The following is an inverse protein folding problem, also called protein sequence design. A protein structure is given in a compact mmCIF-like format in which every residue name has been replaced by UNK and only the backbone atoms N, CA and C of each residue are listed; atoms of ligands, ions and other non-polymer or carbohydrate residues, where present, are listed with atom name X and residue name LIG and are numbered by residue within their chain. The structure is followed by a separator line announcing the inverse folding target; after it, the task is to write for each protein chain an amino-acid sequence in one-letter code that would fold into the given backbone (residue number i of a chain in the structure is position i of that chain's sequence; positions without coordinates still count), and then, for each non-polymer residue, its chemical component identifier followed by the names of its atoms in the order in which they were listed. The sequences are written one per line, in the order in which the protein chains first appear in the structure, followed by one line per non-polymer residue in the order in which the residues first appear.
data_IF_614400207896
#
_entry.id   IF_614400207896
#
_cell.length_a   1.000
_cell.length_b   1.000
_cell.length_c   1.000
_cell.angle_alpha   90.00
_cell.angle_beta   90.00
_cell.angle_gamma   90.00
#
_symmetry.space_group_name_H-M   'P 1'
#
loop_
_entity.id
_entity.type
_entity.pdbx_description
1 polymer ?
#
# COMPACT_ATOMS: atom_id res chain seq x y z
N UNK A 1 -26.71 36.39 78.42
CA UNK A 1 -27.04 37.85 79.12
C UNK A 1 -26.18 38.65 77.64
N UNK A 2 -26.85 39.94 77.00
CA UNK A 2 -26.63 40.53 76.20
C UNK A 2 -25.72 41.68 76.32
N UNK A 3 -24.18 41.15 76.56
CA UNK A 3 -23.34 42.31 76.64
C UNK A 3 -23.79 43.72 75.21
N UNK A 4 -24.84 44.51 75.70
CA UNK A 4 -25.06 45.94 75.02
C UNK A 4 -23.98 46.49 75.07
N UNK A 5 -22.73 46.25 74.11
CA UNK A 5 -22.38 47.68 73.47
C UNK A 5 -22.10 48.71 73.95
N UNK A 6 -21.29 49.73 74.78
CA UNK A 6 -22.15 50.84 75.62
C UNK A 6 -22.10 51.65 74.04
N UNK A 7 -22.81 52.75 74.33
CA UNK A 7 -23.31 53.66 73.23
C UNK A 7 -21.99 54.01 72.44
N UNK A 8 -20.96 54.51 73.78
CA UNK A 8 -19.70 55.01 73.22
C UNK A 8 -18.96 54.13 71.96
N UNK A 9 -18.80 52.86 72.29
CA UNK A 9 -17.78 51.85 71.50
C UNK A 9 -18.74 51.52 70.33
N UNK A 10 -20.09 51.95 70.27
CA UNK A 10 -20.86 51.41 69.08
C UNK A 10 -20.60 52.95 67.94
N UNK A 11 -20.59 54.02 68.66
CA UNK A 11 -20.14 55.40 68.00
C UNK A 11 -18.44 55.21 67.80
N UNK A 12 -17.74 54.68 68.41
CA UNK A 12 -16.35 54.65 67.87
C UNK A 12 -16.20 53.65 66.70
N UNK A 13 -16.81 52.74 66.43
CA UNK A 13 -16.73 51.51 65.95
C UNK A 13 -17.53 52.24 64.83
N UNK A 14 -19.02 53.00 64.68
CA UNK A 14 -19.34 53.47 63.67
C UNK A 14 -18.28 54.80 63.31
N UNK A 15 -17.46 55.36 63.82
CA UNK A 15 -16.82 56.54 63.68
C UNK A 15 -15.70 55.46 62.34
N UNK A 16 -14.85 54.71 62.87
CA UNK A 16 -14.29 53.53 62.39
C UNK A 16 -14.77 52.95 61.29
N UNK A 17 -15.80 52.66 61.46
CA UNK A 17 -16.63 52.42 59.97
C UNK A 17 -16.18 53.36 59.42
N UNK A 18 -17.02 54.38 59.04
CA UNK A 18 -17.05 55.77 58.53
C UNK A 18 -15.55 55.72 57.83
N UNK A 19 -14.80 55.44 58.82
CA UNK A 19 -13.59 56.13 58.29
C UNK A 19 -12.72 54.86 57.30
N UNK A 20 -13.02 53.97 57.78
CA UNK A 20 -12.67 52.51 56.81
C UNK A 20 -13.55 52.79 55.39
N UNK A 21 -14.79 53.65 55.37
CA UNK A 21 -15.78 53.53 53.97
C UNK A 21 -15.25 54.97 53.61
N UNK A 22 -14.76 56.12 54.23
CA UNK A 22 -14.35 57.34 53.55
C UNK A 22 -12.94 57.07 53.29
N UNK A 23 -12.26 55.73 53.71
CA UNK A 23 -10.68 55.77 53.08
C UNK A 23 -10.81 55.20 52.01
N UNK A 24 -11.37 55.67 51.01
CA UNK A 24 -11.83 55.32 49.09
C UNK A 24 -10.53 53.90 48.96
N UNK A 25 -9.53 54.21 49.62
CA UNK A 25 -8.36 53.32 49.40
C UNK A 25 -8.63 52.17 49.31
N UNK A 26 -8.56 51.00 50.11
CA UNK A 26 -9.07 49.34 50.79
C UNK A 26 -9.54 48.96 49.52
N UNK A 27 -10.66 49.51 49.49
CA UNK A 27 -12.26 49.44 48.64
C UNK A 27 -11.65 49.76 47.10
N UNK A 28 -10.88 50.60 46.69
CA UNK A 28 -10.21 50.88 44.74
C UNK A 28 -9.38 49.89 45.07
N UNK A 29 -8.38 49.48 45.98
CA UNK A 29 -7.35 48.96 45.68
C UNK A 29 -7.78 47.23 45.40
N UNK A 30 -9.00 46.95 46.15
CA UNK A 30 -9.68 45.99 45.86
C UNK A 30 -10.13 44.84 44.11
N UNK A 31 -11.05 46.89 43.72
CA UNK A 31 -11.44 46.75 42.60
C UNK A 31 -10.61 46.45 41.64
N UNK A 32 -9.82 47.72 41.64
CA UNK A 32 -8.47 47.10 40.54
C UNK A 32 -8.05 46.14 40.92
N UNK A 33 -7.59 45.59 41.47
CA UNK A 33 -6.67 43.96 41.91
C UNK A 33 -7.99 43.16 41.10
N UNK A 34 -9.45 42.88 41.37
CA UNK A 34 -10.47 42.29 40.65
C UNK A 34 -10.40 42.63 39.35
N UNK A 35 -10.51 44.26 39.04
CA UNK A 35 -10.73 44.35 36.96
C UNK A 35 -9.57 43.95 36.78
N UNK A 36 -7.90 43.54 37.15
CA UNK A 36 -6.98 42.72 36.49
C UNK A 36 -6.82 41.45 36.51
N UNK A 37 -7.52 40.67 37.76
CA UNK A 37 -8.11 39.34 37.86
C UNK A 37 -8.96 39.06 36.39
N UNK A 38 -9.94 39.75 36.55
CA UNK A 38 -10.98 39.66 35.42
C UNK A 38 -10.45 39.93 34.08
N UNK A 39 -9.59 40.60 33.76
CA UNK A 39 -8.77 40.73 32.27
C UNK A 39 -7.99 39.72 32.16
N UNK A 40 -7.43 38.63 33.00
CA UNK A 40 -6.61 37.82 32.86
C UNK A 40 -7.39 36.64 33.01
N UNK A 41 -8.34 36.83 33.32
CA UNK A 41 -9.30 35.12 33.50
C UNK A 41 -10.14 35.36 31.92
N UNK A 42 -10.17 36.71 30.98
CA UNK A 42 -10.88 36.74 30.07
C UNK A 42 -9.91 36.01 28.99
N UNK A 43 -8.79 36.84 29.28
CA UNK A 43 -7.23 36.54 28.75
C UNK A 43 -7.07 34.79 28.26
N UNK A 44 -6.92 34.47 29.55
CA UNK A 44 -6.77 32.79 29.86
C UNK A 44 -8.07 32.30 28.95
N UNK A 45 -9.18 32.52 28.73
CA UNK A 45 -10.30 32.06 28.44
C UNK A 45 -10.44 31.96 26.78
N UNK A 46 -10.40 33.11 26.61
CA UNK A 46 -10.05 33.65 24.81
C UNK A 46 -8.74 32.30 24.31
N UNK A 47 -7.44 31.92 25.05
CA UNK A 47 -6.74 31.45 24.66
C UNK A 47 -6.70 29.65 24.52
N UNK A 48 -7.47 29.34 26.34
CA UNK A 48 -8.18 28.22 26.01
C UNK A 48 -9.02 27.68 24.73
N UNK A 49 -9.86 28.90 24.80
CA UNK A 49 -10.49 28.50 23.37
C UNK A 49 -9.86 28.24 22.08
N UNK A 50 -9.14 28.82 21.60
CA UNK A 50 -8.01 28.97 20.58
C UNK A 50 -7.64 27.71 20.70
N UNK A 51 -6.48 27.44 21.27
CA UNK A 51 -6.15 26.03 21.79
C UNK A 51 -6.79 24.61 21.26
N UNK A 52 -8.40 24.83 21.93
CA UNK A 52 -8.93 23.79 22.20
C UNK A 52 -9.40 23.33 20.50
N UNK A 53 -10.00 24.61 19.51
CA UNK A 53 -9.92 24.84 18.33
C UNK A 53 -8.62 24.14 17.55
N UNK A 54 -7.57 24.56 17.86
CA UNK A 54 -5.95 23.71 17.29
C UNK A 54 -5.84 22.23 17.48
N UNK A 55 -6.27 22.13 18.83
CA UNK A 55 -6.56 20.56 19.08
C UNK A 55 -7.55 19.89 18.38
N UNK A 56 -8.75 20.36 18.08
CA UNK A 56 -9.51 19.74 17.00
C UNK A 56 -9.32 18.76 15.81
N UNK A 57 -8.57 20.32 15.08
CA UNK A 57 -8.36 20.44 14.22
C UNK A 57 -6.97 20.18 13.62
N UNK A 58 -6.07 19.27 14.60
CA UNK A 58 -5.05 18.26 14.60
C UNK A 58 -5.40 17.06 15.06
N UNK A 59 -6.56 16.95 15.63
CA UNK A 59 -6.94 15.30 16.15
C UNK A 59 -7.33 14.74 14.33
N UNK A 60 -8.54 15.20 13.66
CA UNK A 60 -8.79 15.44 12.30
C UNK A 60 -7.78 14.82 11.20
N UNK A 61 -6.48 15.74 11.12
CA UNK A 61 -5.68 15.80 10.44
C UNK A 61 -4.67 14.30 11.05
N UNK A 62 -4.63 13.85 12.20
CA UNK A 62 -4.31 12.65 12.77
C UNK A 62 -5.23 11.27 12.44
N UNK A 63 -6.28 11.43 12.28
CA UNK A 63 -7.51 10.86 11.44
C UNK A 63 -7.33 10.61 10.41
N UNK A 64 -7.36 11.40 9.70
CA UNK A 64 -7.06 11.61 8.16
C UNK A 64 -5.88 10.97 7.73
N UNK A 65 -4.94 11.10 8.12
CA UNK A 65 -3.58 10.72 8.37
C UNK A 65 -3.41 8.48 8.50
N UNK A 66 -3.79 8.61 9.97
CA UNK A 66 -4.24 7.01 10.14
C UNK A 66 -5.00 6.37 9.06
N UNK A 67 -6.42 7.15 8.33
CA UNK A 67 -6.81 6.58 7.21
C UNK A 67 -6.14 6.21 5.91
N UNK A 68 -4.88 7.11 5.81
CA UNK A 68 -4.00 7.01 4.69
C UNK A 68 -3.13 6.23 4.84
N UNK A 69 -2.80 5.78 5.89
CA UNK A 69 -1.67 4.80 5.84
C UNK A 69 -2.87 3.43 6.47
N UNK A 70 -3.70 3.26 6.60
CA UNK A 70 -4.64 2.02 6.86
C UNK A 70 -4.78 1.29 4.98
N UNK A 71 -4.80 2.39 4.03
CA UNK A 71 -5.41 2.71 2.90
C UNK A 71 -3.82 1.84 1.95
N UNK A 72 -2.59 2.64 3.00
CA UNK A 72 -1.11 2.04 2.35
C UNK A 72 -1.26 0.46 2.66
N UNK A 73 -1.23 0.32 4.02
CA UNK A 73 -1.13 -1.00 4.10
C UNK A 73 -1.76 -2.62 3.14
N UNK A 74 -3.32 -1.97 2.92
CA UNK A 74 -4.04 -2.85 2.22
C UNK A 74 -3.45 -2.79 0.93
N UNK A 75 -2.93 -1.78 0.17
CA UNK A 75 -2.68 -1.33 -1.12
C UNK A 75 -1.39 -2.73 -0.98
N UNK A 76 -0.30 -2.36 -0.11
CA UNK A 76 1.12 -2.93 0.02
C UNK A 76 0.69 -4.68 0.21
N UNK A 77 -0.15 -5.31 0.99
CA UNK A 77 -0.86 -6.47 0.98
C UNK A 77 -1.18 -6.92 -0.42
N UNK A 78 -1.99 -6.18 -1.44
CA UNK A 78 -2.32 -6.57 -2.56
C UNK A 78 -1.25 -6.36 -3.78
N UNK A 79 -0.33 -5.59 -3.33
CA UNK A 79 0.80 -5.61 -4.20
C UNK A 79 1.58 -7.10 -4.15
N UNK A 80 2.29 -7.37 -2.70
CA UNK A 80 2.68 -8.51 -2.20
C UNK A 80 2.40 -9.26 -2.52
N UNK A 81 1.21 -9.62 -2.41
CA UNK A 81 -0.14 -10.93 -3.04
C UNK A 81 0.75 -11.30 -4.56
N UNK A 82 -0.16 -9.92 -5.23
CA UNK A 82 0.32 -10.04 -6.86
C UNK A 82 1.90 -10.57 -7.09
N UNK A 83 2.69 -9.86 -6.58
CA UNK A 83 4.10 -10.21 -6.96
C UNK A 83 4.69 -11.95 -6.61
N UNK A 84 4.10 -12.51 -5.47
CA UNK A 84 4.00 -13.51 -5.45
C UNK A 84 3.31 -14.61 -6.00
N UNK A 85 2.07 -14.44 -6.64
CA UNK A 85 1.19 -14.77 -7.79
C UNK A 85 2.45 -14.66 -9.33
N UNK A 86 2.60 -13.67 -9.41
CA UNK A 86 3.85 -13.25 -10.59
C UNK A 86 5.28 -14.11 -10.60
N UNK A 87 5.31 -14.11 -9.30
CA UNK A 87 6.97 -14.99 -9.51
C UNK A 87 6.43 -16.93 -9.60
N UNK A 88 5.49 -17.26 -9.26
CA UNK A 88 5.36 -18.35 -9.14
C UNK A 88 4.81 -18.44 -10.79
N UNK A 89 3.94 -18.09 -11.30
CA UNK A 89 3.88 -18.09 -12.79
C UNK A 89 5.27 -18.00 -13.72
N UNK A 90 6.37 -17.18 -13.39
CA UNK A 90 7.50 -16.80 -14.22
C UNK A 90 8.35 -18.23 -13.88
N UNK A 91 8.29 -19.22 -12.46
CA UNK A 91 9.00 -20.05 -12.39
C UNK A 91 8.28 -21.37 -13.09
N UNK A 92 7.30 -20.79 -13.08
CA UNK A 92 6.29 -22.26 -14.05
C UNK A 92 6.59 -22.03 -15.83
N UNK A 93 6.83 -21.04 -15.90
CA UNK A 93 7.19 -20.45 -17.26
C UNK A 93 8.44 -21.24 -17.71
N UNK A 94 9.21 -20.20 -17.08
CA UNK A 94 10.80 -21.01 -17.08
C UNK A 94 11.13 -22.39 -16.95
N UNK A 95 10.44 -23.11 -16.25
CA UNK A 95 10.37 -24.44 -16.39
C UNK A 95 9.85 -25.00 -17.52
N UNK A 96 9.13 -24.37 -18.26
CA UNK A 96 8.18 -25.21 -19.48
C UNK A 96 8.75 -24.72 -20.80
N UNK A 97 9.75 -23.09 -20.44
CA UNK A 97 11.08 -22.99 -21.39
C UNK A 97 11.94 -23.73 -21.45
N UNK A 98 12.47 -24.56 -20.59
CA UNK A 98 13.73 -25.34 -20.04
C UNK A 98 13.00 -26.46 -20.50
N UNK A 99 11.88 -26.95 -20.83
CA UNK A 99 11.31 -28.60 -21.15
C UNK A 99 11.38 -28.27 -22.88
N UNK A 100 11.30 -27.25 -23.45
CA UNK A 100 10.88 -26.86 -24.79
C UNK A 100 12.54 -26.62 -25.52
N UNK A 101 13.31 -26.03 -24.93
CA UNK A 101 14.51 -25.85 -25.17
C UNK A 101 15.39 -27.40 -25.11
N UNK A 102 15.44 -28.44 -24.18
CA UNK A 102 15.89 -29.47 -24.38
C UNK A 102 14.70 -30.40 -25.10
N UNK A 103 14.09 -29.99 -25.47
CA UNK A 103 13.47 -31.09 -26.65
C UNK A 103 14.18 -31.69 -28.02
N UNK A 104 14.61 -32.26 -28.10
CA UNK A 104 15.17 -32.40 -29.80
C UNK A 104 14.19 -33.53 -30.58
N UNK A 105 13.96 -33.39 -31.92
CA UNK A 105 13.44 -34.10 -32.55
C UNK A 105 14.46 -34.93 -33.26
N UNK A 106 14.08 -36.11 -32.98
CA UNK A 106 15.35 -37.38 -33.73
C UNK A 106 15.01 -37.98 -34.53
N UNK A 107 15.39 -37.73 -35.81
CA UNK A 107 14.88 -38.72 -37.01
C UNK A 107 15.71 -39.78 -37.52
N UNK A 108 14.90 -41.06 -37.04
CA UNK A 108 15.43 -42.48 -37.57
C UNK A 108 15.98 -43.19 -38.79
N UNK A 109 15.58 -42.99 -39.71
CA UNK A 109 15.61 -43.03 -40.84
C UNK A 109 16.03 -42.05 -42.03
N UNK A 110 17.36 -41.96 -42.60
CA UNK A 110 18.18 -41.51 -44.12
C UNK A 110 17.46 -42.42 -45.09
N UNK A 111 17.35 -41.87 -46.27
CA UNK A 111 17.11 -42.46 -47.45
C UNK A 111 17.65 -41.99 -48.77
N UNK A 112 18.58 -42.40 -49.47
CA UNK A 112 18.95 -42.09 -50.38
C UNK A 112 18.08 -42.67 -51.67
N UNK A 113 17.75 -41.93 -53.52
CA UNK A 113 16.66 -42.13 -53.90
C UNK A 113 17.73 -42.22 -55.05
N UNK A 114 17.86 -43.68 -55.38
CA UNK A 114 18.39 -43.74 -57.18
C UNK A 114 17.39 -43.87 -58.60
N UNK A 115 17.65 -43.52 -59.27
CA UNK A 115 16.89 -43.86 -60.71
C UNK A 115 17.63 -45.55 -61.22
N UNK A 116 16.97 -45.82 -61.45
CA UNK A 116 17.22 -47.12 -62.18
C UNK A 116 16.37 -47.27 -63.63
N UNK A 117 16.97 -47.28 -64.84
CA UNK A 117 16.01 -47.80 -65.69
C UNK A 117 16.01 -49.13 -66.01
N UNK A 118 15.28 -49.69 -66.25
CA UNK A 118 15.15 -50.94 -66.75
C UNK A 118 15.63 -50.93 -68.27
N UNK A 119 14.75 -49.88 -68.70
CA UNK A 119 14.82 -49.92 -71.11
C UNK A 119 14.85 -48.53 -70.28
N UNK A 120 15.00 -47.85 -71.97
CA UNK A 120 15.13 -46.43 -72.46
C UNK A 120 13.99 -45.91 -72.40
N UNK A 121 12.81 -46.38 -71.80
CA UNK A 121 11.19 -45.81 -72.03
C UNK A 121 11.26 -45.92 -70.40
N UNK A 122 11.46 -46.68 -69.25
CA UNK A 122 10.78 -46.82 -68.47
C UNK A 122 12.14 -47.07 -67.06
N UNK A 123 11.84 -45.90 -66.10
CA UNK A 123 12.62 -45.56 -65.03
C UNK A 123 11.60 -45.73 -63.98
N UNK A 124 12.29 -46.17 -62.73
CA UNK A 124 11.74 -45.59 -61.45
C UNK A 124 12.75 -45.74 -60.30
N UNK A 125 12.21 -44.91 -59.44
CA UNK A 125 12.85 -44.16 -58.01
C UNK A 125 12.78 -45.48 -57.22
N UNK A 126 14.43 -46.03 -56.58
CA UNK A 126 14.48 -46.69 -55.66
C UNK A 126 14.67 -45.77 -54.38
N UNK A 127 13.58 -46.38 -53.24
CA UNK A 127 14.12 -45.82 -51.67
C UNK A 127 14.79 -46.93 -50.76
N UNK A 128 16.37 -46.42 -50.76
CA UNK A 128 17.18 -47.57 -49.95
C UNK A 128 17.36 -46.56 -48.45
N UNK A 129 17.45 -47.05 -47.25
CA UNK A 129 17.48 -46.60 -46.25
C UNK A 129 19.08 -46.50 -46.31
N UNK A 130 19.90 -45.31 -45.95
CA UNK A 130 21.44 -45.15 -45.91
C UNK A 130 21.41 -44.00 -44.85
N UNK A 131 22.11 -44.34 -43.99
CA UNK A 131 22.85 -43.50 -42.65
C UNK A 131 23.65 -42.17 -43.60
N UNK A 132 24.10 -41.66 -44.30
CA UNK A 132 24.42 -40.50 -45.14
C UNK A 132 23.56 -40.26 -46.20
N UNK A 133 21.99 -40.73 -46.28
CA UNK A 133 21.02 -40.32 -47.58
C UNK A 133 20.54 -38.89 -46.91
N UNK A 134 20.54 -38.25 -48.13
CA UNK A 134 19.92 -37.27 -48.44
C UNK A 134 18.40 -37.02 -48.37
N UNK A 135 17.93 -37.97 -47.98
CA UNK A 135 15.87 -37.33 -48.08
C UNK A 135 15.45 -38.27 -47.17
N UNK A 136 14.85 -37.51 -46.12
CA UNK A 136 13.83 -37.88 -45.54
C UNK A 136 12.24 -38.64 -45.67
N UNK A 137 11.63 -39.52 -45.12
CA UNK A 137 10.42 -40.08 -45.49
C UNK A 137 8.97 -38.90 -44.49
N UNK A 138 8.44 -38.46 -45.10
CA UNK A 138 7.50 -37.40 -44.96
C UNK A 138 6.91 -38.35 -43.62
N UNK A 139 6.21 -39.57 -43.41
CA UNK A 139 5.73 -40.57 -42.78
C UNK A 139 6.65 -40.46 -40.80
N UNK A 140 7.62 -40.45 -41.37
CA UNK A 140 8.70 -40.97 -39.89
C UNK A 140 9.02 -39.42 -39.44
N UNK A 141 8.82 -38.55 -40.32
CA UNK A 141 8.97 -36.89 -40.01
C UNK A 141 8.08 -36.37 -39.12
N UNK A 142 6.68 -36.83 -39.96
CA UNK A 142 5.09 -36.68 -38.95
C UNK A 142 5.38 -36.88 -37.77
N UNK A 143 5.56 -38.56 -37.46
CA UNK A 143 5.71 -39.37 -36.44
C UNK A 143 6.84 -38.85 -35.50
N UNK A 144 8.26 -38.45 -35.97
CA UNK A 144 8.97 -37.42 -35.05
C UNK A 144 8.79 -36.20 -34.51
N UNK A 145 8.26 -36.01 -35.02
CA UNK A 145 7.63 -34.44 -34.65
C UNK A 145 6.41 -34.40 -34.08
N UNK A 146 5.44 -35.70 -34.04
CA UNK A 146 4.38 -35.67 -33.19
C UNK A 146 4.72 -36.53 -31.73
N UNK A 147 5.81 -37.10 -32.26
CA UNK A 147 6.75 -37.48 -30.24
C UNK A 147 7.02 -36.07 -29.92
N UNK A 148 7.45 -35.43 -30.68
CA UNK A 148 8.03 -34.61 -29.92
C UNK A 148 7.17 -32.98 -29.45
N UNK A 149 5.85 -33.77 -30.12
CA UNK A 149 4.41 -32.64 -29.05
C UNK A 149 4.45 -31.60 -30.14
N UNK A 150 5.05 -31.83 -31.69
CA UNK A 150 4.98 -30.66 -32.26
C UNK A 150 3.59 -31.10 -33.38
N UNK A 151 2.66 -29.55 -33.18
CA UNK A 151 1.87 -30.06 -34.16
C UNK A 151 2.10 -29.02 -35.39
N UNK A 152 1.43 -30.02 -36.68
CA UNK A 152 1.87 -29.80 -38.08
C UNK A 152 0.64 -28.88 -38.67
N UNK A 153 0.49 -27.73 -39.23
CA UNK A 153 -0.97 -27.37 -39.77
C UNK A 153 -0.75 -27.67 -41.31
N UNK A 154 -1.72 -28.44 -41.78
CA UNK A 154 -1.75 -28.59 -43.05
C UNK A 154 -1.88 -30.04 -43.50
N UNK A 155 -2.01 -30.44 -42.26
CA UNK A 155 -2.65 -31.82 -42.26
C UNK A 155 -3.52 -32.29 -42.11
#
# INVERSE_FOLDING_TARGET
MSDSLSNKELVAVGHHLAKALSSDTPIIDIAKILSRLAERLDSTTTALGEMTKLRDVLAKAWDAQRGHINQQADRIESLESKNSGLGKALGAAEKRVAELEAREVVLTGRYDIHEMSRNPFESYRCIEPDADGDYLRRDDVIEALAAAGISIKGE
#
